data_IF_762294986658
#
_entry.id   IF_762294986658
#
_cell.length_a   1.000
_cell.length_b   1.000
_cell.length_c   1.000
_cell.angle_alpha   90.00
_cell.angle_beta   90.00
_cell.angle_gamma   90.00
#
_symmetry.space_group_name_H-M   'P 1'
#
loop_
_entity.id
_entity.type
_entity.pdbx_description
1 polymer ?
#
# COMPACT_ATOMS: atom_id res chain seq x y z
N UNK A 1 5.72 17.02 -1.22
CA UNK A 1 6.74 16.07 -1.53
C UNK A 1 6.04 14.64 -1.30
N UNK A 2 5.15 14.00 -0.28
CA UNK A 2 4.39 13.14 0.32
C UNK A 2 3.35 12.47 -0.80
N UNK A 3 2.77 13.45 -1.45
CA UNK A 3 2.00 12.72 -2.12
C UNK A 3 2.65 12.91 -3.57
N UNK A 4 3.78 13.30 -4.06
CA UNK A 4 4.23 12.94 -5.35
C UNK A 4 4.78 11.49 -5.08
N UNK A 5 5.64 11.11 -3.43
CA UNK A 5 6.10 9.96 -3.42
C UNK A 5 4.29 8.65 -3.67
N UNK A 6 3.72 9.31 -2.90
CA UNK A 6 2.41 8.35 -3.04
C UNK A 6 1.92 8.15 -4.66
N UNK A 7 2.06 8.74 -5.35
CA UNK A 7 1.51 8.62 -6.82
C UNK A 7 3.02 8.12 -7.55
N UNK A 8 4.03 7.90 -7.44
CA UNK A 8 4.89 7.14 -7.42
C UNK A 8 5.11 5.51 -7.27
N UNK A 9 4.31 5.47 -6.22
CA UNK A 9 3.84 4.04 -6.13
C UNK A 9 3.03 3.97 -6.51
N UNK A 10 1.83 5.03 -6.87
CA UNK A 10 0.32 4.12 -7.23
C UNK A 10 -0.18 4.06 -6.39
N UNK A 11 -0.01 4.84 -5.28
CA UNK A 11 -0.60 4.92 -3.79
C UNK A 11 -1.84 6.45 -3.78
N UNK A 12 -2.69 6.41 -3.43
CA UNK A 12 -3.87 7.09 -3.07
C UNK A 12 -3.74 7.76 -2.09
N UNK A 13 -4.10 9.12 -1.93
CA UNK A 13 -4.52 9.57 -0.88
C UNK A 13 -5.66 9.94 -0.60
N UNK A 14 -6.22 9.29 0.59
CA UNK A 14 -7.70 9.11 0.84
C UNK A 14 -8.41 10.16 1.60
N UNK A 15 -7.29 10.57 2.56
CA UNK A 15 -7.80 11.59 3.76
C UNK A 15 -6.62 12.74 3.97
N UNK A 16 -7.26 14.35 4.05
CA UNK A 16 -6.39 15.20 4.27
C UNK A 16 -6.89 16.20 5.40
N UNK A 17 -6.20 16.34 6.19
CA UNK A 17 -6.10 17.39 7.22
C UNK A 17 -5.16 18.48 7.35
N UNK A 18 -5.10 19.10 8.06
CA UNK A 18 -4.08 20.44 7.60
C UNK A 18 -2.69 19.93 8.94
N UNK A 19 -2.29 18.91 9.60
CA UNK A 19 -1.73 18.33 10.02
C UNK A 19 -0.83 16.83 8.94
N UNK A 20 -1.37 16.51 8.15
CA UNK A 20 -1.80 14.73 8.74
C UNK A 20 -2.09 14.66 6.85
N UNK A 21 -1.82 13.00 6.35
CA UNK A 21 -2.65 12.24 5.21
C UNK A 21 -2.80 11.43 5.34
N UNK A 22 -3.79 10.46 4.80
CA UNK A 22 -3.95 9.21 4.89
C UNK A 22 -3.41 8.92 3.32
N UNK A 23 -2.70 7.72 3.41
CA UNK A 23 -2.72 7.19 1.78
C UNK A 23 -2.65 5.89 2.12
N UNK A 24 -3.38 5.11 1.13
CA UNK A 24 -3.81 3.92 0.94
C UNK A 24 -3.02 3.14 -0.04
N UNK A 25 -2.27 2.18 -0.01
CA UNK A 25 -1.32 1.29 -1.13
C UNK A 25 -1.51 0.16 -1.11
N UNK A 26 -1.55 -0.49 -2.43
CA UNK A 26 -1.77 -1.88 -2.75
C UNK A 26 -0.66 -2.52 -3.22
N UNK A 27 0.11 -3.43 -3.09
CA UNK A 27 1.37 -3.69 -4.22
C UNK A 27 2.15 -5.08 -3.18
N UNK A 28 3.36 -5.43 -4.26
CA UNK A 28 4.52 -6.64 -3.05
C UNK A 28 4.77 -6.01 -2.37
N UNK A 29 4.93 -7.21 -1.41
CA UNK A 29 5.78 -6.69 0.12
C UNK A 29 7.22 -5.60 0.04
N UNK A 30 7.67 -5.72 -1.33
CA UNK A 30 9.23 -5.30 -1.60
C UNK A 30 8.84 -3.67 -1.77
N UNK A 31 7.30 -3.51 -2.71
CA UNK A 31 7.32 -2.14 -2.95
C UNK A 31 6.14 -1.35 -2.34
N UNK A 32 5.70 -2.20 -0.71
CA UNK A 32 5.47 -1.43 0.25
C UNK A 32 6.37 -0.86 0.99
N UNK A 33 7.24 -1.96 1.43
CA UNK A 33 8.77 -1.43 2.00
C UNK A 33 9.13 -0.08 1.48
N UNK A 34 9.37 -0.35 0.31
CA UNK A 34 10.37 0.90 -0.69
C UNK A 34 9.62 2.74 -0.39
N UNK A 35 7.74 1.66 -0.74
CA UNK A 35 7.16 3.06 0.01
C UNK A 35 7.28 3.75 1.16
N UNK A 36 7.05 2.92 2.60
CA UNK A 36 7.72 2.93 3.37
C UNK A 36 8.73 3.75 4.11
N UNK A 37 9.88 3.13 3.10
CA UNK A 37 11.35 3.81 3.53
C UNK A 37 11.51 5.20 3.28
N UNK A 38 10.49 5.52 1.86
CA UNK A 38 10.22 6.79 1.39
C UNK A 38 9.56 7.79 1.97
N UNK A 39 8.73 7.39 2.98
CA UNK A 39 7.64 8.20 3.61
C UNK A 39 8.16 8.75 4.88
N UNK A 40 9.40 7.63 5.60
CA UNK A 40 10.12 7.17 7.01
C UNK A 40 10.19 8.69 7.53
N UNK A 41 11.24 9.83 6.59
CA UNK A 41 11.87 10.91 7.18
C UNK A 41 10.53 12.03 6.91
N UNK A 42 9.20 11.73 6.59
CA UNK A 42 8.02 12.44 6.86
C UNK A 42 7.41 12.24 8.43
N UNK A 43 7.60 11.02 9.04
CA UNK A 43 7.49 10.54 10.00
C UNK A 43 5.84 9.55 9.69
N UNK A 44 5.80 8.93 9.67
CA UNK A 44 4.73 7.73 9.81
C UNK A 44 4.36 7.76 11.25
N UNK A 45 2.63 8.34 11.69
CA UNK A 45 1.82 8.48 12.82
C UNK A 45 1.79 7.04 13.13
N UNK A 46 1.17 6.41 12.23
CA UNK A 46 -0.05 5.27 12.28
C UNK A 46 0.33 4.26 11.14
N UNK A 47 0.05 3.35 11.14
CA UNK A 47 0.83 2.05 9.98
C UNK A 47 -0.02 1.14 10.09
N UNK A 48 -1.59 0.46 9.21
CA UNK A 48 -2.23 -1.14 9.23
C UNK A 48 -2.03 -1.44 7.87
N UNK A 49 -2.07 -2.89 7.91
CA UNK A 49 -1.53 -3.74 6.92
C UNK A 49 -2.74 -4.95 6.93
N UNK A 50 -2.79 -5.27 5.79
CA UNK A 50 -3.73 -6.04 5.66
C UNK A 50 -2.38 -7.73 5.31
N UNK A 51 -3.10 -8.53 6.18
CA UNK A 51 -1.58 -10.27 5.65
C UNK A 51 -1.89 -10.14 4.12
N UNK A 52 -0.75 -10.85 3.35
CA UNK A 52 -0.54 -10.82 2.19
C UNK A 52 -1.71 -11.88 1.59
N UNK A 53 -2.50 -11.46 0.55
CA UNK A 53 -3.41 -11.96 0.03
C UNK A 53 -3.41 -12.60 -1.00
N UNK A 54 -3.50 -13.72 -1.66
CA UNK A 54 -3.39 -14.10 -3.16
C UNK A 54 -4.67 -14.87 -4.02
N UNK A 55 -4.01 -14.40 -5.09
CA UNK A 55 -5.18 -14.68 -5.61
C UNK A 55 -4.41 -15.73 -7.23
N UNK A 56 -4.98 -17.15 -7.67
CA UNK A 56 -4.73 -17.54 -9.19
C UNK A 56 -4.80 -16.52 -10.37
N UNK A 57 -4.07 -16.56 -11.13
CA UNK A 57 -4.05 -15.84 -12.21
C UNK A 57 -5.10 -16.76 -13.05
N UNK A 58 -5.63 -16.18 -14.19
CA UNK A 58 -6.42 -17.06 -15.20
C UNK A 58 -7.43 -18.07 -14.66
N UNK A 59 -7.60 -19.04 -15.66
CA UNK A 59 -8.96 -20.17 -15.25
C UNK A 59 -8.95 -20.80 -14.51
N UNK A 60 -8.03 -20.80 -13.49
CA UNK A 60 -7.40 -21.57 -12.35
C UNK A 60 -8.06 -21.76 -11.23
N UNK A 61 -9.05 -21.87 -10.76
CA UNK A 61 -10.27 -21.40 -9.24
C UNK A 61 -8.79 -22.39 -7.76
N UNK A 62 -8.71 -21.65 -7.12
CA UNK A 62 -7.94 -22.04 -6.01
C UNK A 62 -8.58 -23.02 -4.75
N UNK A 63 -10.07 -22.92 -5.78
CA UNK A 63 -10.98 -24.22 -4.71
C UNK A 63 -10.16 -25.89 -4.95
N UNK A 64 -10.40 -26.37 -3.61
CA UNK A 64 -10.18 -27.73 -3.97
C UNK A 64 -10.76 -28.15 -5.00
N UNK A 65 -10.24 -28.74 -6.23
CA UNK A 65 -11.04 -29.92 -7.02
C UNK A 65 -11.63 -31.38 -5.96
N UNK A 66 -13.25 -30.70 -5.95
CA UNK A 66 -13.59 -32.21 -5.89
C UNK A 66 -13.31 -33.67 -6.62
#
# INVERSE_FOLDING_TARGET
QVVEAAKLFRAHVVDVSPDSLIIEATGTPSKLQALLDVLEPFGIRELIESSVTAMSRGPRSMAPSR
#
